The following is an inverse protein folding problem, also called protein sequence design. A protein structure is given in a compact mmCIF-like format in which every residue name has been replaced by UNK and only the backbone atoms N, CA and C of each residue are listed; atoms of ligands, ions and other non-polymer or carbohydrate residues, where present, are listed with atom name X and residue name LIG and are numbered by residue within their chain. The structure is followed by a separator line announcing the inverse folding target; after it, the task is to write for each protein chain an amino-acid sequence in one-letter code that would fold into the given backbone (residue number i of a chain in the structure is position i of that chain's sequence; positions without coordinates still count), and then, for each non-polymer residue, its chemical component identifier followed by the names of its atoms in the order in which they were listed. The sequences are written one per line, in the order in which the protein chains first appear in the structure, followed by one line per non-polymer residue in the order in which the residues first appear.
data_IF_750116250032
#
_entry.id   IF_750116250032
#
_cell.length_a   1.000
_cell.length_b   1.000
_cell.length_c   1.000
_cell.angle_alpha   90.00
_cell.angle_beta   90.00
_cell.angle_gamma   90.00
#
_symmetry.space_group_name_H-M   'P 1'
#
loop_
_entity.id
_entity.type
_entity.pdbx_description
1 polymer ?
#
# COMPACT_ATOMS: atom_id res chain seq x y z
N UNK A 1 -3.72 13.14 77.64
CA UNK A 1 -3.78 12.83 76.64
C UNK A 1 -3.09 11.78 76.36
N UNK A 2 -3.81 10.44 76.01
CA UNK A 2 -3.02 9.08 76.36
C UNK A 2 -2.32 9.00 74.54
N UNK A 3 -0.78 9.01 74.66
CA UNK A 3 0.20 8.52 73.30
C UNK A 3 0.15 7.45 72.84
N UNK A 4 -0.64 7.43 71.78
CA UNK A 4 -0.60 5.94 71.12
C UNK A 4 0.53 5.12 70.72
N UNK A 5 2.07 5.66 71.33
CA UNK A 5 3.14 4.91 71.18
C UNK A 5 3.41 3.95 72.16
N UNK A 6 2.44 4.02 73.76
CA UNK A 6 2.43 2.74 74.39
C UNK A 6 2.37 1.58 74.32
N UNK A 7 1.30 1.42 73.62
CA UNK A 7 1.51 -0.20 73.29
C UNK A 7 2.40 -0.99 72.21
N UNK A 8 2.75 0.02 71.36
CA UNK A 8 3.93 -0.42 70.55
C UNK A 8 5.45 -0.78 71.01
N UNK A 9 5.25 0.04 72.06
CA UNK A 9 6.74 -0.51 72.91
C UNK A 9 6.77 -1.89 73.92
N UNK A 10 5.18 -1.63 74.13
CA UNK A 10 5.20 -2.78 74.94
C UNK A 10 4.93 -4.28 74.28
N UNK A 11 4.75 -4.44 73.03
CA UNK A 11 4.45 -5.43 72.00
C UNK A 11 5.71 -5.38 71.01
N UNK A 12 6.26 -4.69 71.36
CA UNK A 12 7.55 -4.34 70.05
C UNK A 12 8.35 -5.95 69.78
N UNK A 13 8.08 -6.45 70.75
CA UNK A 13 9.00 -8.13 69.70
C UNK A 13 7.44 -9.39 69.40
N UNK A 14 6.65 -8.80 69.44
CA UNK A 14 5.44 -9.59 68.81
C UNK A 14 5.09 -8.62 67.47
N UNK A 15 5.01 -7.54 67.62
CA UNK A 15 4.66 -7.09 66.39
C UNK A 15 6.01 -7.50 65.34
N UNK A 16 7.22 -7.02 65.71
CA UNK A 16 8.74 -7.89 64.71
C UNK A 16 8.27 -9.54 64.32
N UNK A 17 8.03 -10.28 65.51
CA UNK A 17 7.71 -11.22 65.08
C UNK A 17 6.49 -11.87 63.62
N UNK A 18 5.38 -11.00 64.20
CA UNK A 18 4.40 -11.04 63.29
C UNK A 18 4.69 -10.17 61.89
N UNK A 19 5.50 -9.11 62.06
CA UNK A 19 5.65 -8.51 60.55
C UNK A 19 6.60 -9.66 59.68
N UNK A 20 7.51 -10.21 60.58
CA UNK A 20 8.71 -11.30 59.82
C UNK A 20 7.78 -12.31 59.60
N UNK A 21 6.87 -12.95 59.87
CA UNK A 21 5.90 -13.65 59.43
C UNK A 21 5.26 -13.43 58.01
N UNK A 22 4.68 -12.12 57.87
CA UNK A 22 4.01 -11.60 56.96
C UNK A 22 4.71 -11.11 55.89
N UNK A 23 5.99 -10.99 56.02
CA UNK A 23 6.78 -10.85 55.30
C UNK A 23 7.37 -12.38 54.21
N UNK A 24 7.61 -13.18 55.17
CA UNK A 24 7.42 -14.61 54.78
C UNK A 24 6.46 -15.08 54.01
N UNK A 25 5.51 -14.36 54.50
CA UNK A 25 3.81 -15.02 53.61
C UNK A 25 4.18 -14.07 52.28
N UNK A 26 4.57 -12.82 52.34
CA UNK A 26 4.40 -12.04 51.14
C UNK A 26 5.54 -12.63 50.26
N UNK A 27 6.53 -12.85 50.85
CA UNK A 27 7.34 -13.04 49.34
C UNK A 27 7.00 -14.60 49.24
N UNK A 28 6.94 -15.81 50.02
CA UNK A 28 6.16 -17.40 49.45
C UNK A 28 4.61 -16.92 48.01
N UNK A 29 3.57 -16.17 48.50
CA UNK A 29 3.03 -15.84 47.98
C UNK A 29 3.33 -14.69 46.65
N UNK A 30 3.85 -13.87 46.86
CA UNK A 30 4.85 -13.35 45.28
C UNK A 30 5.25 -13.99 44.59
N UNK A 31 5.82 -14.85 44.66
CA UNK A 31 6.35 -15.90 43.58
C UNK A 31 5.07 -16.80 42.81
N UNK A 32 3.93 -16.91 43.61
CA UNK A 32 3.06 -17.73 43.28
C UNK A 32 2.10 -16.60 42.72
N UNK A 33 1.96 -15.37 42.98
CA UNK A 33 1.44 -14.40 41.69
C UNK A 33 2.31 -14.31 41.18
N UNK A 34 3.75 -14.75 40.71
CA UNK A 34 4.81 -14.16 39.34
C UNK A 34 4.26 -15.11 38.34
N UNK A 35 3.08 -16.36 38.75
CA UNK A 35 2.43 -17.04 37.50
C UNK A 35 0.98 -16.35 36.53
N UNK A 36 1.11 -15.04 37.50
CA UNK A 36 0.03 -14.42 36.57
C UNK A 36 0.33 -12.85 36.46
N UNK A 37 1.19 -12.34 36.82
CA UNK A 37 1.79 -11.14 36.86
C UNK A 37 2.55 -10.15 35.96
N UNK A 38 1.87 -9.88 35.08
CA UNK A 38 2.24 -9.12 33.75
C UNK A 38 4.21 -8.38 34.33
N UNK A 39 4.82 -9.16 33.98
CA UNK A 39 6.62 -9.09 33.82
C UNK A 39 6.09 -7.42 32.57
N UNK A 40 6.78 -6.49 33.88
CA UNK A 40 6.69 -4.80 33.03
C UNK A 40 7.62 -5.08 31.69
N UNK A 41 7.32 -4.73 30.23
CA UNK A 41 8.17 -4.91 29.72
C UNK A 41 8.91 -3.91 29.44
N UNK A 42 10.46 -3.80 29.36
CA UNK A 42 10.90 -2.75 28.70
C UNK A 42 10.45 -1.73 27.82
N UNK A 43 9.32 -1.15 27.74
CA UNK A 43 8.29 -1.07 26.94
C UNK A 43 8.97 0.47 26.14
N UNK A 44 9.92 1.08 26.84
CA UNK A 44 10.79 2.37 26.16
C UNK A 44 11.67 2.29 25.27
N UNK A 45 12.23 1.06 25.13
CA UNK A 45 13.11 0.87 24.01
C UNK A 45 12.35 -0.03 22.68
N UNK A 46 11.49 -0.58 23.12
CA UNK A 46 10.43 -1.71 21.91
C UNK A 46 9.67 -0.30 21.06
N UNK A 47 9.30 0.64 21.73
CA UNK A 47 8.56 1.97 20.88
C UNK A 47 9.37 2.71 20.10
N UNK A 48 10.78 2.88 20.47
CA UNK A 48 11.81 3.57 19.89
C UNK A 48 12.52 3.16 18.37
N UNK A 49 12.25 1.50 18.50
CA UNK A 49 12.81 0.94 17.92
C UNK A 49 13.00 1.31 16.30
N UNK A 50 13.76 1.60 15.60
CA UNK A 50 13.70 2.10 14.17
C UNK A 50 12.78 1.01 13.48
N UNK A 51 12.22 1.16 12.36
CA UNK A 51 11.38 0.06 11.61
C UNK A 51 11.69 0.44 10.53
N UNK A 52 11.76 1.49 9.79
CA UNK A 52 12.14 2.43 8.25
C UNK A 52 12.91 3.22 8.21
N UNK A 53 13.97 3.57 7.44
CA UNK A 53 13.98 4.56 6.78
C UNK A 53 14.57 5.25 5.35
N UNK A 54 14.68 6.16 5.04
CA UNK A 54 14.21 6.68 3.79
C UNK A 54 15.35 7.99 3.79
N UNK A 55 15.72 8.18 2.63
CA UNK A 55 15.80 9.95 2.16
C UNK A 55 14.93 10.90 2.46
N UNK A 56 15.13 11.82 3.65
CA UNK A 56 13.97 12.57 4.39
C UNK A 56 13.03 12.00 5.52
N UNK A 57 13.30 11.09 6.12
CA UNK A 57 12.57 10.33 7.04
C UNK A 57 12.66 9.06 8.01
N UNK A 58 12.65 8.74 8.99
CA UNK A 58 12.42 7.53 9.61
C UNK A 58 11.16 7.42 10.26
N UNK A 59 11.00 6.08 10.29
CA UNK A 59 9.63 5.72 11.12
C UNK A 59 10.22 4.45 11.80
N UNK A 60 9.54 4.79 13.13
CA UNK A 60 9.60 4.25 14.55
C UNK A 60 8.67 3.10 14.97
N UNK A 61 8.73 2.27 15.44
CA UNK A 61 7.47 0.97 16.04
C UNK A 61 6.57 1.71 16.66
N UNK A 62 6.51 2.61 17.44
CA UNK A 62 5.64 3.50 18.10
C UNK A 62 4.99 4.51 17.11
N UNK A 63 5.53 4.92 16.13
CA UNK A 63 4.90 5.63 15.10
C UNK A 63 4.17 4.56 14.08
N UNK A 64 4.72 3.80 13.88
CA UNK A 64 4.10 2.52 12.88
C UNK A 64 2.71 1.90 13.47
N UNK A 65 3.10 1.24 14.82
CA UNK A 65 2.01 1.14 15.31
C UNK A 65 0.20 1.98 15.62
N UNK A 66 1.07 3.36 16.17
CA UNK A 66 -0.05 4.28 15.28
C UNK A 66 -0.96 4.74 14.45
N UNK A 67 -0.24 4.83 13.19
CA UNK A 67 -0.29 4.71 11.85
C UNK A 67 -0.87 3.59 11.79
N UNK A 68 -0.86 2.62 11.83
CA UNK A 68 -1.60 1.34 12.01
C UNK A 68 -2.99 1.35 12.11
N UNK A 69 -3.15 1.91 13.27
CA UNK A 69 -4.40 2.19 14.30
C UNK A 69 -5.14 3.39 13.46
N UNK A 70 -4.97 4.27 13.03
CA UNK A 70 -5.36 5.39 12.20
C UNK A 70 -5.73 4.79 10.82
N UNK A 71 -5.20 3.82 10.43
CA UNK A 71 -5.07 3.36 8.88
C UNK A 71 -6.60 2.54 9.00
N UNK A 72 -6.61 1.66 10.17
CA UNK A 72 -7.73 1.04 10.21
C UNK A 72 -8.84 2.03 10.59
N UNK A 73 -8.74 2.63 11.48
CA UNK A 73 -10.00 3.64 11.39
C UNK A 73 -10.46 3.95 10.29
N UNK A 74 -9.82 4.91 9.59
CA UNK A 74 -9.83 5.13 8.31
C UNK A 74 -10.44 4.47 7.16
N UNK A 75 -9.82 3.20 7.50
CA UNK A 75 -10.77 1.83 6.55
C UNK A 75 -11.91 1.87 7.12
N UNK A 76 -12.48 1.64 8.26
CA UNK A 76 -13.72 1.42 8.75
C UNK A 76 -14.78 2.80 8.33
N UNK A 77 -14.16 3.87 8.49
CA UNK A 77 -15.13 4.87 8.04
C UNK A 77 -14.97 4.91 6.67
N UNK A 78 -14.15 5.12 5.65
CA UNK A 78 -14.83 4.90 3.80
C UNK A 78 -15.27 3.67 3.74
N UNK A 79 -15.40 2.87 4.50
CA UNK A 79 -16.26 1.24 4.24
C UNK A 79 -17.60 2.00 4.21
N UNK A 80 -17.89 2.11 5.70
CA UNK A 80 -19.49 2.80 6.37
C UNK A 80 -19.71 3.99 5.57
N UNK A 81 -18.83 4.94 4.57
CA UNK A 81 -19.19 5.53 3.47
C UNK A 81 -19.45 5.03 2.23
N UNK A 82 -19.14 4.28 2.18
CA UNK A 82 -19.21 3.57 0.62
C UNK A 82 -20.73 2.80 0.53
N UNK A 83 -20.61 2.19 2.22
CA UNK A 83 -22.16 1.36 2.21
C UNK A 83 -23.25 2.27 2.56
N UNK A 84 -22.76 3.37 2.84
CA UNK A 84 -24.23 4.01 3.04
C UNK A 84 -24.50 4.80 1.96
N UNK A 85 -23.73 5.06 1.07
CA UNK A 85 -23.87 5.63 -0.55
C UNK A 85 -24.27 4.73 -1.55
N UNK A 86 -23.79 3.30 -1.18
CA UNK A 86 -24.43 2.49 -1.79
C UNK A 86 -26.49 2.27 -1.50
N UNK A 87 -26.26 1.79 -0.44
CA UNK A 87 -27.89 1.73 0.26
C UNK A 87 -28.63 2.75 -0.49
N UNK A 88 -28.32 4.12 -0.93
CA UNK A 88 -29.02 5.47 -1.29
C UNK A 88 -29.41 5.15 -2.75
N UNK A 89 -28.26 4.71 -3.30
CA UNK A 89 -28.39 4.51 -4.72
C UNK A 89 -29.35 3.39 -5.19
N UNK A 90 -28.98 2.28 -4.01
CA UNK A 90 -29.81 1.14 -4.81
C UNK A 90 -29.25 0.15 -6.34
N UNK A 91 -27.86 0.89 -6.37
CA UNK A 91 -27.05 0.09 -7.26
C UNK A 91 -25.85 -0.09 -6.99
N UNK A 92 -24.76 -1.33 -7.76
CA UNK A 92 -23.90 -1.34 -7.26
C UNK A 92 -22.81 -0.31 -8.50
N UNK A 93 -22.17 0.98 -7.97
CA UNK A 93 -21.26 2.30 -8.84
C UNK A 93 -19.60 1.81 -7.54
N UNK A 94 -19.02 2.31 -8.77
CA UNK A 94 -17.90 2.55 -8.64
C UNK A 94 -17.60 3.95 -8.16
N UNK A 95 -16.82 4.31 -7.33
CA UNK A 95 -16.63 5.64 -7.07
C UNK A 95 -15.74 6.41 -7.60
N UNK A 96 -15.85 7.55 -8.28
CA UNK A 96 -14.58 8.02 -9.33
C UNK A 96 -13.72 8.71 -8.62
N UNK A 97 -13.12 7.88 -7.99
CA UNK A 97 -11.88 8.18 -7.05
C UNK A 97 -10.95 7.11 -6.25
N UNK A 98 -10.16 7.28 -6.00
CA UNK A 98 -9.10 6.38 -5.85
C UNK A 98 -9.69 5.14 -4.60
N UNK A 99 -9.93 3.90 -4.52
CA UNK A 99 -10.14 3.07 -3.57
C UNK A 99 -9.43 3.10 -2.93
N UNK A 100 -8.85 3.30 -1.51
CA UNK A 100 -8.59 3.38 0.08
C UNK A 100 -8.78 2.07 0.60
N UNK A 101 -9.90 1.60 0.39
CA UNK A 101 -10.20 0.09 1.47
C UNK A 101 -9.52 -0.83 0.87
N UNK A 102 -9.50 -1.78 2.39
CA UNK A 102 -8.66 -2.88 2.26
C UNK A 102 -9.66 -3.63 3.19
N UNK A 103 -9.32 -5.09 3.01
CA UNK A 103 -10.12 -6.05 3.53
C UNK A 103 -10.02 -5.56 4.95
N UNK A 104 -10.87 -6.20 6.44
CA UNK A 104 -10.48 -5.58 7.59
C UNK A 104 -9.76 -7.49 8.17
N UNK A 105 -9.78 -8.57 7.50
CA UNK A 105 -9.29 -9.78 7.27
C UNK A 105 -7.41 -9.33 7.11
N UNK A 106 -6.98 -8.63 6.54
CA UNK A 106 -5.67 -8.67 5.58
C UNK A 106 -4.87 -9.03 7.23
N UNK A 107 -3.78 -9.24 6.83
CA UNK A 107 -2.87 -9.87 8.10
C UNK A 107 -1.75 -8.20 8.30
N UNK A 108 -1.15 -8.33 9.93
CA UNK A 108 -1.20 -7.09 10.29
C UNK A 108 -0.05 -6.19 9.74
N UNK A 109 1.38 -7.87 9.20
CA UNK A 109 2.13 -7.46 8.37
C UNK A 109 1.90 -6.41 6.77
N UNK A 110 1.10 -6.93 6.53
CA UNK A 110 0.14 -6.24 5.21
C UNK A 110 -0.37 -5.09 4.92
N UNK A 111 -0.45 -4.88 6.58
CA UNK A 111 -1.33 -3.73 6.75
C UNK A 111 -0.36 -2.19 7.15
N UNK A 112 0.94 -2.70 7.87
CA UNK A 112 2.08 -2.29 8.24
C UNK A 112 2.64 -1.73 6.80
N UNK A 113 2.82 -2.70 5.90
CA UNK A 113 3.37 -2.18 5.00
C UNK A 113 2.99 -0.91 4.23
N UNK A 114 1.51 -1.13 3.78
CA UNK A 114 1.02 -0.39 3.50
C UNK A 114 1.25 0.68 4.15
N UNK A 115 1.13 0.98 5.40
CA UNK A 115 1.57 2.01 5.84
C UNK A 115 2.95 3.28 5.95
N UNK A 116 3.89 1.84 5.84
CA UNK A 116 4.91 1.93 5.62
C UNK A 116 4.92 3.27 4.19
N UNK A 117 4.82 2.45 3.34
CA UNK A 117 4.61 2.74 1.70
C UNK A 117 4.15 4.07 1.61
N UNK A 118 2.80 4.50 2.21
CA UNK A 118 1.47 5.63 2.05
C UNK A 118 3.06 6.50 2.53
N UNK A 119 3.73 6.42 3.98
CA UNK A 119 4.36 7.51 4.44
C UNK A 119 5.37 8.12 4.02
N UNK A 120 6.32 6.75 3.41
CA UNK A 120 7.65 6.89 2.30
C UNK A 120 6.66 7.71 1.23
N UNK A 121 5.54 7.82 0.38
CA UNK A 121 5.40 8.42 -0.99
C UNK A 121 4.53 9.56 -0.51
N UNK A 122 3.96 9.36 0.41
CA UNK A 122 3.51 11.04 1.45
C UNK A 122 4.34 12.11 0.86
N UNK A 123 5.38 11.82 1.81
CA UNK A 123 6.94 12.24 2.34
C UNK A 123 7.60 13.15 0.51
N UNK A 124 8.10 11.59 0.21
CA UNK A 124 8.33 11.84 -1.50
C UNK A 124 7.22 13.03 -2.30
N UNK A 125 6.00 12.91 -2.29
CA UNK A 125 5.11 13.82 -2.91
C UNK A 125 5.20 15.42 -2.08
N UNK A 126 5.61 15.43 -0.74
CA UNK A 126 5.83 16.66 -0.74
C UNK A 126 7.03 17.59 -0.56
N UNK A 127 8.33 16.89 -0.61
CA UNK A 127 9.39 17.00 -1.35
C UNK A 127 9.21 17.77 -2.38
N UNK A 128 8.49 16.78 -3.62
CA UNK A 128 8.47 17.13 -5.08
C UNK A 128 7.40 17.88 -5.28
N UNK A 129 6.28 19.01 -3.90
CA UNK A 129 5.59 20.05 -4.21
C UNK A 129 4.28 19.71 -4.16
N UNK A 130 3.72 18.23 -4.38
CA UNK A 130 2.64 17.71 -4.56
C UNK A 130 2.07 17.93 -3.37
N UNK A 131 0.84 18.59 -3.09
CA UNK A 131 0.37 18.94 -1.84
C UNK A 131 -1.37 18.96 -2.10
N UNK A 132 -2.23 18.50 -1.16
CA UNK A 132 -3.58 18.19 -1.21
C UNK A 132 -4.17 19.16 -0.21
N UNK A 133 -5.19 19.96 -0.59
CA UNK A 133 -5.82 20.64 0.13
C UNK A 133 -7.45 19.97 0.81
N UNK A 134 -8.08 20.36 1.75
CA UNK A 134 -9.17 19.92 2.51
C UNK A 134 -9.93 20.21 1.49
N UNK A 135 -10.12 20.89 0.66
CA UNK A 135 -11.47 21.19 -0.48
C UNK A 135 -10.80 19.61 -1.37
N UNK A 136 -9.96 18.94 -1.72
CA UNK A 136 -9.69 18.06 -2.30
C UNK A 136 -10.44 16.70 -1.68
N UNK A 137 -9.86 16.73 -0.32
CA UNK A 137 -10.53 15.92 0.77
C UNK A 137 -12.19 15.58 0.61
N UNK A 138 -12.52 16.72 0.82
CA UNK A 138 -14.02 17.22 1.01
C UNK A 138 -14.26 16.60 -0.52
N UNK A 139 -13.92 16.60 -1.56
CA UNK A 139 -14.73 16.45 -3.06
C UNK A 139 -14.06 14.86 -3.09
N UNK A 140 -12.97 14.00 -2.24
CA UNK A 140 -12.81 12.54 -2.53
C UNK A 140 -13.91 12.03 -1.23
N UNK A 141 -13.85 12.57 -0.40
CA UNK A 141 -15.33 12.09 0.36
C UNK A 141 -16.87 12.14 -0.11
N UNK A 142 -16.80 13.52 -0.40
CA UNK A 142 -18.13 13.30 -1.27
C UNK A 142 -18.27 12.19 -2.66
N UNK A 143 -17.33 12.17 -3.47
CA UNK A 143 -17.17 10.87 -4.31
C UNK A 143 -17.68 9.99 -3.69
N UNK A 144 -16.41 8.98 -2.62
CA UNK A 144 -16.88 8.40 -2.15
C UNK A 144 -17.82 7.77 -2.16
N UNK A 145 -18.82 8.22 -1.31
CA UNK A 145 -20.30 8.54 -0.91
C UNK A 145 -21.16 8.75 -2.11
N UNK A 146 -20.61 8.66 -3.11
CA UNK A 146 -21.56 8.39 -4.62
C UNK A 146 -22.62 9.62 -4.98
N UNK A 147 -21.88 10.60 -4.00
CA UNK A 147 -22.82 12.23 -4.25
C UNK A 147 -24.10 11.99 -3.78
N UNK A 148 -24.33 10.67 -2.67
CA UNK A 148 -25.62 10.45 -2.43
C UNK A 148 -25.64 10.65 -0.50
N UNK A 149 -24.40 10.78 0.16
CA UNK A 149 -24.92 10.56 1.66
C UNK A 149 -24.81 12.10 1.85
N UNK A 150 -25.87 12.52 2.81
CA UNK A 150 -25.65 13.93 3.60
C UNK A 150 -24.87 13.91 4.60
N UNK A 151 -24.53 15.18 4.81
CA UNK A 151 -23.43 15.57 5.95
C UNK A 151 -23.56 15.47 6.61
N UNK A 152 -24.85 15.17 7.63
CA UNK A 152 -25.45 14.87 8.85
C UNK A 152 -24.93 13.17 9.07
N UNK A 153 -25.02 12.48 8.27
CA UNK A 153 -24.98 11.35 8.55
C UNK A 153 -23.20 11.04 7.96
N UNK A 154 -22.81 11.89 6.97
CA UNK A 154 -21.16 11.74 7.17
C UNK A 154 -20.50 11.64 8.49
N UNK A 155 -21.08 12.83 9.42
CA UNK A 155 -20.64 13.60 10.71
C UNK A 155 -20.91 12.01 11.57
N UNK A 156 -22.24 11.58 11.52
CA UNK A 156 -22.61 10.01 12.28
C UNK A 156 -21.63 9.38 11.98
N UNK A 157 -21.51 9.18 11.08
CA UNK A 157 -20.35 7.95 10.69
C UNK A 157 -19.03 8.34 11.19
N UNK A 158 -18.50 9.55 11.23
CA UNK A 158 -17.35 9.40 11.90
C UNK A 158 -17.57 9.88 13.50
N UNK A 159 -18.85 10.03 14.27
CA UNK A 159 -19.06 9.59 15.67
C UNK A 159 -18.49 8.70 15.95
N UNK A 160 -18.95 7.36 15.13
CA UNK A 160 -19.14 5.84 15.02
C UNK A 160 -18.04 4.89 14.67
N UNK A 161 -16.84 5.78 14.09
CA UNK A 161 -15.65 4.72 14.49
C UNK A 161 -14.28 5.42 15.39
N UNK A 162 -13.58 4.43 15.28
CA UNK A 162 -12.56 4.91 16.56
C UNK A 162 -13.04 4.96 18.30
N UNK A 163 -12.78 5.86 18.58
CA UNK A 163 -12.96 6.38 20.07
C UNK A 163 -14.23 6.90 20.52
N UNK A 164 -15.21 7.83 19.46
CA UNK A 164 -16.17 7.90 19.06
C UNK A 164 -16.03 9.82 19.65
N UNK A 165 -14.98 10.37 19.61
CA UNK A 165 -14.50 11.90 19.32
C UNK A 165 -14.59 12.29 18.07
N UNK A 166 -15.65 12.73 17.78
CA UNK A 166 -16.41 13.36 16.15
C UNK A 166 -15.00 14.20 15.68
N UNK A 167 -14.42 15.24 16.59
CA UNK A 167 -13.49 16.04 15.92
C UNK A 167 -12.02 15.45 16.04
N UNK A 168 -11.77 14.98 16.80
CA UNK A 168 -10.46 13.89 17.00
C UNK A 168 -10.56 13.16 15.71
N UNK A 169 -11.26 12.62 15.40
CA UNK A 169 -11.54 11.06 14.03
C UNK A 169 -11.57 12.12 13.13
N UNK A 170 -12.67 13.34 12.93
CA UNK A 170 -12.45 14.03 11.92
C UNK A 170 -10.56 14.84 11.59
N UNK A 171 -10.08 14.92 12.55
CA UNK A 171 -9.01 15.80 12.28
C UNK A 171 -7.94 14.58 11.95
N UNK A 172 -8.35 13.54 12.48
CA UNK A 172 -6.78 12.22 12.13
C UNK A 172 -7.79 11.62 10.66
N UNK A 173 -8.81 11.29 10.40
CA UNK A 173 -9.35 10.98 8.66
C UNK A 173 -8.94 12.21 7.87
N UNK A 174 -9.10 13.37 8.17
CA UNK A 174 -8.32 14.17 7.06
C UNK A 174 -6.88 14.16 6.74
N UNK A 175 -6.08 14.07 8.07
CA UNK A 175 -4.66 13.73 7.93
C UNK A 175 -4.36 12.77 7.17
N UNK A 176 -5.37 11.65 7.42
CA UNK A 176 -4.48 10.47 6.89
C UNK A 176 -4.94 9.82 5.78
N UNK A 177 -6.31 10.45 5.28
CA UNK A 177 -6.87 10.83 4.01
C UNK A 177 -5.76 11.46 2.29
N UNK A 178 -5.22 13.10 3.39
CA UNK A 178 -4.45 13.74 2.56
C UNK A 178 -3.29 13.35 2.28
N UNK A 179 -2.35 11.95 3.38
CA UNK A 179 -1.20 11.52 2.94
C UNK A 179 -1.34 10.03 2.03
N UNK A 180 -2.53 9.64 2.03
CA UNK A 180 -3.22 8.54 0.96
C UNK A 180 -3.24 9.44 -0.37
N UNK A 181 -3.80 10.35 -0.51
CA UNK A 181 -3.89 10.82 -1.87
C UNK A 181 -2.55 11.63 -2.00
N UNK A 182 -1.57 12.60 -1.12
CA UNK A 182 -0.62 12.51 -1.20
C UNK A 182 0.33 11.43 -2.45
N UNK A 183 0.07 10.34 -1.28
CA UNK A 183 1.03 9.27 -2.15
C UNK A 183 0.65 8.47 -3.21
N UNK A 184 -0.82 8.28 -3.67
CA UNK A 184 -1.33 8.52 -4.53
C UNK A 184 -1.30 9.49 -5.82
N UNK A 185 -1.20 10.30 -5.76
CA UNK A 185 -0.90 11.48 -6.90
C UNK A 185 0.83 11.37 -6.68
N UNK A 186 1.57 11.21 -6.13
CA UNK A 186 2.95 10.84 -6.15
C UNK A 186 2.75 9.52 -7.65
N UNK A 187 2.72 8.41 -7.02
CA UNK A 187 2.77 7.05 -7.27
C UNK A 187 1.78 7.59 -9.11
N UNK A 188 0.71 7.80 -9.16
CA UNK A 188 0.07 8.31 -10.10
C UNK A 188 1.09 8.88 -11.11
N UNK A 189 1.85 9.76 -10.57
CA UNK A 189 2.72 11.23 -11.60
C UNK A 189 3.89 10.30 -11.78
N UNK A 190 4.69 9.00 -11.43
CA UNK A 190 5.48 8.34 -11.90
C UNK A 190 5.77 6.92 -12.24
N UNK A 191 4.80 6.42 -12.15
CA UNK A 191 4.23 5.37 -12.78
C UNK A 191 4.06 5.40 -14.28
N UNK A 192 3.21 5.90 -14.93
CA UNK A 192 3.12 5.90 -16.37
C UNK A 192 2.54 7.48 -16.67
N UNK A 193 4.01 7.83 -17.83
CA UNK A 193 3.95 9.27 -18.21
C UNK A 193 2.18 9.87 -19.12
N UNK A 194 1.91 8.74 -19.00
CA UNK A 194 0.38 9.06 -19.85
C UNK A 194 -0.85 9.29 -18.69
N UNK A 195 -0.40 9.49 -17.30
CA UNK A 195 -1.72 10.01 -16.19
C UNK A 195 -0.92 11.27 -15.82
N UNK A 196 0.25 11.56 -16.43
CA UNK A 196 0.93 12.67 -16.24
C UNK A 196 0.70 13.99 -16.59
N UNK A 197 -0.61 14.54 -16.48
CA UNK A 197 -0.98 16.27 -16.90
C UNK A 197 -0.26 16.85 -16.88
N UNK A 198 0.81 17.34 -17.38
CA UNK A 198 1.64 18.69 -16.94
C UNK A 198 0.96 19.90 -16.62
N UNK A 199 1.09 20.81 -16.01
CA UNK A 199 0.94 21.99 -16.02
C UNK A 199 -0.13 23.06 -17.09
N UNK A 200 1.39 22.65 -18.12
CA UNK A 200 0.97 23.28 -19.38
C UNK A 200 -0.05 22.83 -19.69
N UNK A 201 -0.26 21.39 -20.29
CA UNK A 201 -1.04 20.86 -20.51
C UNK A 201 -2.26 20.70 -20.10
N UNK A 202 -2.86 21.06 -18.89
CA UNK A 202 -3.78 21.26 -17.81
C UNK A 202 -4.43 22.80 -18.05
N UNK A 203 -3.63 23.68 -17.99
CA UNK A 203 -3.20 24.88 -19.18
C UNK A 203 -4.41 25.04 -20.50
N UNK A 204 -3.51 24.18 -21.20
CA UNK A 204 -4.01 24.13 -22.72
C UNK A 204 -5.47 23.24 -22.37
N UNK A 205 -5.60 22.28 -21.80
CA UNK A 205 -7.01 22.18 -21.78
C UNK A 205 -8.04 22.67 -21.10
N UNK A 206 -7.32 23.75 -20.29
CA UNK A 206 -8.49 24.68 -19.12
C UNK A 206 -9.02 25.83 -20.57
N UNK A 207 -7.73 26.28 -21.19
CA UNK A 207 -7.84 27.06 -22.60
C UNK A 207 -8.59 26.48 -23.46
N UNK A 208 -9.05 25.45 -24.15
CA UNK A 208 -9.69 24.18 -24.60
C UNK A 208 -11.29 24.55 -24.42
N UNK A 209 -11.51 24.52 -23.40
CA UNK A 209 -12.93 24.88 -22.65
C UNK A 209 -13.48 25.54 -22.70
N UNK A 210 -12.29 26.71 -22.22
CA UNK A 210 -13.12 28.25 -21.64
C UNK A 210 -12.68 28.88 -22.57
N UNK A 211 -12.00 29.12 -23.67
CA UNK A 211 -11.55 30.17 -24.61
C UNK A 211 -13.03 29.93 -25.67
N UNK A 212 -13.58 30.83 -25.46
CA UNK A 212 -14.89 30.77 -26.61
C UNK A 212 -14.04 30.55 -28.10
N UNK A 213 -14.05 29.51 -28.55
CA UNK A 213 -13.40 29.30 -29.96
C UNK A 213 -14.96 29.71 -31.01
N UNK A 214 -14.58 30.55 -31.90
CA UNK A 214 -15.84 30.62 -33.00
C UNK A 214 -15.86 29.51 -33.62
N UNK A 215 -16.65 28.52 -32.72
CA UNK A 215 -16.48 27.38 -33.88
C UNK A 215 -17.66 27.40 -35.50
N UNK A 216 -16.26 27.92 -36.26
CA UNK A 216 -16.94 27.52 -37.77
C UNK A 216 -17.24 25.71 -38.12
N UNK A 217 -18.94 25.63 -37.15
CA UNK A 217 -18.97 24.19 -37.75
C UNK A 217 -19.33 24.27 -38.69
N UNK A 218 -18.82 23.33 -40.05
CA UNK A 218 -19.72 23.20 -41.36
C UNK A 218 -19.90 22.09 -40.57
N UNK A 219 -21.53 22.16 -40.69
CA UNK A 219 -22.59 20.61 -40.46
C UNK A 219 -21.89 19.98 -41.73
N UNK A 220 -21.44 18.74 -41.61
CA UNK A 220 -20.84 17.57 -42.22
C UNK A 220 -22.72 17.40 -42.82
N UNK A 221 -23.29 17.01 -43.35
CA UNK A 221 -24.90 15.98 -43.80
C UNK A 221 -24.32 14.95 -43.93
N UNK A 222 -24.31 13.82 -42.81
CA UNK A 222 -23.50 12.58 -42.92
C UNK A 222 -24.36 11.81 -43.37
N UNK A 223 -25.71 12.42 -43.98
CA UNK A 223 -26.67 11.26 -44.32
C UNK A 223 -26.47 11.55 -46.08
N UNK A 224 -26.09 12.99 -46.44
CA UNK A 224 -25.99 12.21 -48.28
C UNK A 224 -24.44 11.81 -48.49
N UNK A 225 -23.68 11.34 -47.35
CA UNK A 225 -22.47 9.83 -47.27
C UNK A 225 -22.99 8.86 -47.07
N UNK A 226 -23.73 8.64 -46.13
CA UNK A 226 -24.29 7.14 -46.12
C UNK A 226 -25.27 6.43 -47.88
N UNK A 227 -26.08 7.36 -48.44
CA UNK A 227 -26.24 7.12 -49.59
C UNK A 227 -25.55 6.58 -50.63
N UNK A 228 -23.96 7.14 -50.41
CA UNK A 228 -22.93 7.00 -51.50
C UNK A 228 -22.58 5.52 -51.11
N UNK A 229 -22.24 5.16 -49.71
CA UNK A 229 -21.66 3.96 -49.80
C UNK A 229 -22.54 2.56 -50.10
N UNK A 230 -23.56 2.46 -49.88
CA UNK A 230 -24.67 1.61 -50.26
C UNK A 230 -24.50 0.56 -49.33
N UNK A 231 -24.97 -0.71 -49.36
CA UNK A 231 -25.25 -1.59 -48.08
C UNK A 231 -24.18 -2.67 -48.51
N UNK A 232 -23.08 -3.40 -47.74
CA UNK A 232 -22.32 -4.24 -47.85
C UNK A 232 -23.30 -5.37 -48.25
N UNK A 233 -22.93 -5.96 -49.25
CA UNK A 233 -23.40 -7.37 -49.88
C UNK A 233 -23.19 -8.08 -49.61
N UNK A 234 -23.71 -9.53 -49.56
CA UNK A 234 -23.61 -10.06 -48.62
C UNK A 234 -22.21 -11.31 -48.45
N UNK A 235 -21.40 -11.19 -50.29
CA UNK A 235 -20.12 -11.35 -50.26
C UNK A 235 -19.26 -10.58 -49.42
N UNK A 236 -19.29 -9.42 -49.36
CA UNK A 236 -18.30 -8.95 -48.46
C UNK A 236 -18.47 -9.34 -47.15
N UNK A 237 -19.65 -9.24 -46.80
CA UNK A 237 -20.17 -9.64 -45.52
C UNK A 237 -19.46 -10.73 -44.91
N UNK A 238 -19.43 -12.22 -46.08
CA UNK A 238 -18.98 -13.29 -45.69
C UNK A 238 -17.34 -13.20 -45.59
N UNK A 239 -17.14 -12.41 -46.82
CA UNK A 239 -15.46 -12.23 -46.70
C UNK A 239 -14.61 -11.35 -45.31
N UNK A 240 -15.85 -10.76 -44.75
CA UNK A 240 -14.87 -10.11 -43.45
C UNK A 240 -15.39 -11.07 -42.25
N UNK A 241 -16.23 -12.09 -42.27
CA UNK A 241 -16.25 -13.05 -41.73
C UNK A 241 -15.21 -13.95 -41.34
N UNK A 242 -14.98 -14.66 -42.65
CA UNK A 242 -13.95 -15.49 -43.02
C UNK A 242 -12.60 -15.42 -42.99
N UNK A 243 -12.23 -13.82 -42.65
CA UNK A 243 -11.34 -13.34 -42.42
C UNK A 243 -11.02 -12.90 -41.04
N UNK A 244 -11.78 -12.86 -40.23
CA UNK A 244 -11.76 -12.66 -38.60
C UNK A 244 -12.73 -13.49 -37.75
N UNK A 245 -13.04 -14.95 -38.21
CA UNK A 245 -13.56 -16.02 -38.27
C UNK A 245 -12.74 -17.00 -36.48
N UNK A 246 -11.23 -16.48 -36.74
CA UNK A 246 -10.36 -17.13 -35.49
C UNK A 246 -10.26 -15.86 -34.57
N UNK A 247 -10.30 -14.92 -35.10
CA UNK A 247 -9.61 -13.91 -34.19
C UNK A 247 -10.88 -13.99 -32.68
N UNK A 248 -10.19 -13.60 -31.43
CA UNK A 248 -11.16 -14.02 -30.26
C UNK A 248 -11.67 -12.36 -30.29
N UNK A 249 -12.68 -12.21 -29.96
CA UNK A 249 -12.75 -10.66 -29.45
C UNK A 249 -12.05 -9.94 -28.33
N UNK A 250 -11.80 -8.59 -28.24
CA UNK A 250 -11.36 -7.64 -27.31
C UNK A 250 -10.00 -8.12 -27.20
N UNK A 251 -9.58 -8.74 -28.66
CA UNK A 251 -7.89 -8.84 -28.65
C UNK A 251 -7.21 -7.49 -28.55
N UNK A 252 -6.12 -7.47 -27.38
CA UNK A 252 -5.36 -6.25 -27.83
C UNK A 252 -4.53 -6.34 -28.47
N UNK A 253 -4.01 -5.00 -29.18
CA UNK A 253 -2.66 -4.82 -30.08
C UNK A 253 -1.83 -3.81 -29.46
N UNK A 254 -0.50 -4.32 -29.80
CA UNK A 254 0.83 -2.83 -29.24
C UNK A 254 1.02 -2.16 -30.22
N UNK A 255 0.04 -0.80 -30.27
CA UNK A 255 0.50 0.03 -30.75
C UNK A 255 1.49 1.25 -30.26
N UNK A 256 2.61 1.47 -30.59
CA UNK A 256 3.68 2.30 -30.39
C UNK A 256 3.85 1.74 -28.93
N UNK A 257 4.23 0.98 -28.19
CA UNK A 257 4.17 0.47 -26.99
C UNK A 257 3.05 0.45 -26.20
N UNK A 258 2.03 0.83 -26.68
CA UNK A 258 0.74 0.76 -25.78
C UNK A 258 -0.06 -0.59 -26.30
N UNK A 259 -0.78 -1.50 -25.30
CA UNK A 259 -1.73 -2.22 -25.48
C UNK A 259 -3.24 -1.34 -25.31
N UNK A 260 -3.72 -1.22 -26.85
CA UNK A 260 -5.32 -1.31 -27.26
C UNK A 260 -5.99 -2.47 -27.35
N UNK A 261 -7.77 -2.21 -27.85
CA UNK A 261 -8.29 -2.69 -28.61
C UNK A 261 -7.99 -2.34 -29.92
N UNK A 262 -7.82 -3.74 -30.00
CA UNK A 262 -7.56 -4.26 -31.67
C UNK A 262 -8.85 -3.59 -32.98
N UNK A 263 -8.38 -2.67 -33.38
CA UNK A 263 -9.76 -2.27 -34.42
C UNK A 263 -10.09 -3.11 -35.50
N UNK A 264 -9.55 -4.34 -35.86
CA UNK A 264 -10.05 -5.05 -35.96
C UNK A 264 -10.76 -6.00 -35.86
N UNK A 265 -12.00 -6.51 -36.13
CA UNK A 265 -13.40 -7.57 -34.95
C UNK A 265 -12.93 -8.87 -34.93
N UNK A 266 -13.22 -9.63 -33.94
CA UNK A 266 -12.80 -11.12 -33.46
C UNK A 266 -13.89 -11.53 -33.33
N UNK A 267 -14.75 -12.67 -34.20
CA UNK A 267 -15.56 -13.22 -34.36
C UNK A 267 -15.53 -14.98 -33.41
N UNK A 268 -14.67 -14.83 -33.33
CA UNK A 268 -14.24 -16.05 -32.27
C UNK A 268 -14.71 -16.34 -31.08
N UNK A 269 -15.32 -17.63 -30.64
CA UNK A 269 -15.75 -17.75 -29.03
C UNK A 269 -14.43 -17.55 -28.36
N UNK A 270 -14.41 -17.57 -27.50
CA UNK A 270 -13.01 -17.58 -26.45
C UNK A 270 -13.29 -19.25 -26.35
N UNK A 271 -11.79 -20.04 -26.11
CA UNK A 271 -11.53 -21.25 -25.25
C UNK A 271 -12.30 -21.44 -23.83
N UNK A 272 -13.68 -22.06 -23.69
CA UNK A 272 -13.88 -22.42 -22.38
C UNK A 272 -12.72 -23.69 -21.90
N UNK A 273 -12.07 -23.25 -21.12
CA UNK A 273 -10.85 -24.59 -20.64
C UNK A 273 -11.48 -25.16 -19.52
N UNK A 274 -11.09 -26.38 -19.40
CA UNK A 274 -11.72 -26.81 -17.50
C UNK A 274 -10.26 -27.00 -16.93
N UNK A 275 -10.26 -26.25 -16.13
CA UNK A 275 -9.31 -26.11 -15.14
C UNK A 275 -9.24 -26.91 -13.57
N UNK A 276 -8.47 -28.02 -13.38
CA UNK A 276 -8.23 -28.26 -12.43
C UNK A 276 -6.81 -27.88 -11.88
N UNK A 277 -6.94 -27.04 -10.76
CA UNK A 277 -5.88 -27.09 -9.86
C UNK A 277 -5.24 -27.75 -8.90
N UNK A 278 -4.46 -28.13 -8.72
CA UNK A 278 -3.75 -28.30 -7.66
C UNK A 278 -3.34 -26.98 -6.02
N UNK A 279 -4.42 -27.11 -5.52
CA UNK A 279 -3.66 -25.99 -4.20
C UNK A 279 -2.80 -26.85 -3.39
N UNK A 280 -1.41 -26.08 -2.84
CA UNK A 280 -0.34 -26.73 -1.81
C UNK A 280 -0.44 -25.44 -1.23
N UNK A 281 -0.55 -25.88 0.39
CA UNK A 281 0.29 -24.45 1.11
C UNK A 281 1.47 -24.95 1.22
N UNK A 282 2.20 -23.75 0.92
CA UNK A 282 3.71 -24.07 0.58
C UNK A 282 4.10 -24.38 2.53
N UNK A 283 4.19 -23.34 3.11
CA UNK A 283 4.13 -23.39 4.23
C UNK A 283 4.31 -24.98 5.39
N UNK A 284 3.19 -25.43 4.47
CA UNK A 284 2.85 -27.13 5.00
C UNK A 284 3.71 -28.34 4.24
N UNK A 285 4.13 -27.69 3.13
CA UNK A 285 5.27 -28.63 2.32
C UNK A 285 6.72 -28.64 2.98
N UNK A 286 6.76 -27.13 3.03
CA UNK A 286 8.19 -26.37 3.62
C UNK A 286 8.60 -27.40 5.10
N UNK A 287 7.73 -26.92 6.30
CA UNK A 287 7.29 -27.59 7.42
C UNK A 287 7.73 -29.24 7.35
N UNK A 288 7.28 -29.71 6.32
CA UNK A 288 7.26 -31.43 6.55
C UNK A 288 8.52 -32.18 5.82
N UNK A 289 9.45 -30.81 5.06
CA UNK A 289 10.48 -31.16 4.35
C UNK A 289 11.95 -30.64 5.22
N UNK A 290 11.54 -29.91 6.15
CA UNK A 290 12.38 -28.66 6.46
C UNK A 290 13.58 -29.64 7.05
N UNK A 291 13.13 -30.87 7.75
CA UNK A 291 13.91 -31.96 8.69
C UNK A 291 14.49 -32.41 7.79
N UNK A 292 14.11 -32.65 6.41
CA UNK A 292 14.83 -33.32 5.44
C UNK A 292 16.04 -32.81 4.30
N UNK A 293 16.34 -31.26 4.26
CA UNK A 293 17.34 -30.19 3.95
C UNK A 293 18.46 -30.21 4.62
N UNK A 294 19.55 -31.12 4.66
CA UNK A 294 20.60 -31.04 5.41
C UNK A 294 21.51 -29.68 5.48
N UNK A 295 22.10 -28.97 6.15
CA UNK A 295 23.53 -28.20 6.13
C UNK A 295 24.54 -27.89 5.04
N UNK A 296 24.44 -29.38 5.05
CA UNK A 296 25.73 -29.37 3.51
C UNK A 296 24.89 -28.69 2.35
N UNK A 297 23.70 -29.99 1.99
CA UNK A 297 22.94 -28.95 1.00
C UNK A 297 22.95 -27.89 0.92
N UNK A 298 22.31 -27.27 1.80
CA UNK A 298 21.85 -26.10 2.36
C UNK A 298 23.26 -24.95 1.54
N UNK A 299 24.37 -25.12 2.22
CA UNK A 299 25.55 -24.52 2.13
C UNK A 299 26.16 -24.66 0.40
N UNK A 300 25.70 -25.90 -0.29
CA UNK A 300 25.81 -26.27 -1.99
C UNK A 300 24.87 -25.23 -2.35
N UNK A 301 23.81 -25.32 -2.14
CA UNK A 301 22.67 -24.58 -2.52
C UNK A 301 23.43 -22.61 -2.78
N UNK A 302 23.00 -22.84 -1.69
CA UNK A 302 23.75 -21.19 -1.57
C UNK A 302 25.10 -20.70 -2.28
N UNK A 303 26.24 -21.62 -2.32
CA UNK A 303 27.51 -21.28 -2.88
C UNK A 303 27.07 -21.19 -4.17
N UNK A 304 26.55 -22.33 -4.97
CA UNK A 304 26.13 -21.99 -6.89
C UNK A 304 24.70 -21.14 -7.05
N UNK A 305 24.51 -20.99 -5.83
CA UNK A 305 23.06 -19.64 -6.45
C UNK A 305 23.71 -18.18 -5.49
N UNK A 306 24.99 -18.06 -5.01
CA UNK A 306 25.54 -16.68 -4.38
C UNK A 306 25.24 -15.70 -5.59
N UNK A 307 25.81 -15.46 -6.63
CA UNK A 307 25.48 -13.97 -7.38
C UNK A 307 24.40 -14.34 -8.53
N UNK A 308 23.40 -14.68 -8.38
CA UNK A 308 22.09 -14.77 -8.58
C UNK A 308 21.06 -14.64 -8.05
N UNK A 309 21.17 -15.37 -6.67
CA UNK A 309 20.27 -15.12 -5.79
C UNK A 309 20.22 -14.84 -4.35
N UNK A 310 21.23 -14.84 -4.35
CA UNK A 310 21.74 -14.11 -2.76
C UNK A 310 22.38 -12.85 -2.88
N UNK A 311 22.49 -12.44 -4.43
CA UNK A 311 23.31 -11.02 -4.05
C UNK A 311 22.23 -9.42 -3.37
N UNK A 312 23.02 -9.34 -2.16
CA UNK A 312 22.56 -7.78 -1.62
C UNK A 312 22.36 -6.80 -2.42
N UNK A 313 21.08 -6.74 -2.71
CA UNK A 313 20.61 -5.26 -3.73
C UNK A 313 21.26 -4.60 -3.47
N UNK A 314 22.52 -4.05 -3.91
CA UNK A 314 23.13 -2.70 -4.17
C UNK A 314 22.04 -1.59 -4.19
N UNK A 315 21.77 -0.54 -3.78
CA UNK A 315 21.00 0.66 -3.78
C UNK A 315 21.55 1.30 -5.34
N UNK A 316 20.88 1.85 -6.33
CA UNK A 316 21.50 2.34 -7.33
C UNK A 316 22.40 2.96 -6.88
N UNK A 317 23.31 3.35 -7.48
CA UNK A 317 24.45 4.40 -6.88
C UNK A 317 25.73 3.58 -6.12
N UNK A 318 25.35 2.55 -5.56
CA UNK A 318 26.69 2.00 -4.61
C UNK A 318 27.10 0.73 -5.52
N UNK A 319 28.28 1.30 -5.86
CA UNK A 319 29.31 0.20 -6.69
C UNK A 319 29.87 -0.22 -5.28
N UNK A 320 30.19 -1.85 -5.41
CA UNK A 320 31.23 -2.20 -4.28
C UNK A 320 31.99 -1.66 -4.53
N UNK A 321 33.14 -1.06 -3.63
CA UNK A 321 34.14 -1.02 -3.43
C UNK A 321 35.50 -2.53 -4.67
N UNK A 322 36.33 -1.82 -5.35
CA UNK A 322 36.80 -2.58 -5.75
C UNK A 322 37.49 -3.15 -4.39
N UNK A 323 37.91 -4.66 -4.93
CA UNK A 323 38.82 -5.68 -4.00
C UNK A 323 39.69 -4.98 -4.23
N UNK A 324 40.88 -5.30 -3.64
CA UNK A 324 42.33 -4.63 -3.41
C UNK A 324 42.76 -5.74 -4.41
N UNK A 325 42.65 -6.51 -4.57
CA UNK A 325 43.15 -7.44 -5.83
C UNK A 325 42.95 -7.06 -7.08
N UNK A 326 41.44 -6.47 -7.23
CA UNK A 326 41.41 -5.58 -8.75
C UNK A 326 42.68 -4.64 -8.80
N UNK A 327 43.01 -4.11 -7.97
CA UNK A 327 43.43 -2.77 -7.73
C UNK A 327 45.42 -2.97 -8.12
N UNK A 328 45.65 -4.25 -7.63
CA UNK A 328 47.17 -4.29 -7.85
C UNK A 328 47.38 -4.96 -9.35
N UNK A 329 45.97 -5.85 -9.74
CA UNK A 329 46.50 -5.94 -11.55
C UNK A 329 46.49 -5.08 -12.16
N UNK A 330 45.55 -3.58 -12.11
CA UNK A 330 45.61 -2.32 -13.25
C UNK A 330 46.96 -1.71 -13.10
N UNK A 331 48.08 -2.57 -12.14
CA UNK A 331 48.82 -0.77 -11.12
C UNK A 331 50.08 -1.83 -11.86
N UNK A 332 50.02 -3.40 -12.40
CA UNK A 332 51.40 -3.94 -12.62
C UNK A 332 51.23 -3.99 -14.40
N UNK A 333 50.08 -3.33 -15.18
CA UNK A 333 50.31 -3.48 -16.19
C UNK A 333 50.91 -2.23 -17.07
N UNK A 334 51.47 -1.32 -16.69
CA UNK A 334 51.70 0.06 -16.83
C UNK A 334 53.32 0.19 -17.26
N UNK A 335 54.20 -0.79 -17.28
CA UNK A 335 55.64 -0.95 -17.15
C UNK A 335 55.67 -1.78 -17.78
N UNK A 336 55.57 -2.35 -19.39
CA UNK A 336 56.28 -3.05 -20.15
C UNK A 336 57.14 -2.03 -21.26
N UNK A 337 58.23 -1.69 -21.21
CA UNK A 337 58.93 -1.18 -22.57
C UNK A 337 58.93 -1.66 -23.55
N UNK A 338 58.30 -0.96 -24.71
CA UNK A 338 58.11 -1.80 -26.34
C UNK A 338 60.07 -1.83 -26.80
N UNK A 339 60.14 -2.94 -27.02
CA UNK A 339 60.86 -3.82 -27.72
C UNK A 339 60.46 -4.73 -28.82
N UNK A 340 60.97 -3.95 -29.94
CA UNK A 340 60.41 -4.52 -31.28
C UNK A 340 60.74 -5.99 -31.49
N UNK A 341 60.41 -6.85 -32.65
CA UNK A 341 61.40 -6.83 -34.04
C UNK A 341 59.77 -7.09 -35.21
#
# INVERSE_FOLDING_TARGET
MATPFQAFRKHQKAFMATAAVLCMVIFVFASALDGSGSRAPDGGRALSAKVASWKGGSLNEGELGRSVVERRILNDFLRRLYFEGMRLVGEPQTPNVPNFVFDPQESPQTVERLVIDTEIMANLAQQAGITVDDSVINHYITEFGLRRVPTDQVRAILANVGRGDIRANEAMVFSQLRKLLMAHYYRSSTGDASFVVLPEQRWSDWRKVNERISLVAAVLPTADFVEAAGEPTDAQVRALYEQYKEQEPNRLVAIEGRLLDSPEPGFAQPRRVKLRYLSGNLDSWTERYRDQVTDAEIADYYERNKRSEFVKSSLPGTSPPMSFEEFESGVRGADEPATGE
#
